data_IF_657119013079
#
_entry.id   IF_657119013079
#
_cell.length_a   1.000
_cell.length_b   1.000
_cell.length_c   1.000
_cell.angle_alpha   90.00
_cell.angle_beta   90.00
_cell.angle_gamma   90.00
#
_symmetry.space_group_name_H-M   'P 1'
#
loop_
_entity.id
_entity.type
_entity.pdbx_description
1 polymer ?
#
# COMPACT_ATOMS: atom_id res chain seq x y z
N UNK A 1 57.89 -38.99 -7.98
CA UNK A 1 57.25 -38.53 -6.77
C UNK A 1 56.78 -37.17 -6.77
N UNK A 2 55.61 -36.62 -6.48
CA UNK A 2 55.11 -35.58 -5.72
C UNK A 2 54.39 -34.69 -7.06
N UNK A 3 53.49 -34.77 -7.44
CA UNK A 3 51.98 -34.10 -6.88
C UNK A 3 52.51 -32.83 -6.91
N UNK A 4 50.98 -31.79 -7.32
CA UNK A 4 49.93 -31.29 -7.32
C UNK A 4 49.27 -30.07 -7.68
N UNK A 5 47.97 -30.43 -8.15
CA UNK A 5 47.71 -29.25 -9.09
C UNK A 5 46.97 -27.94 -8.24
N UNK A 6 47.13 -26.94 -7.94
CA UNK A 6 46.70 -25.87 -7.57
C UNK A 6 45.76 -24.78 -8.12
N UNK A 7 44.52 -25.52 -8.62
CA UNK A 7 43.69 -23.90 -8.76
C UNK A 7 43.29 -23.35 -7.85
N UNK A 8 43.67 -21.82 -7.81
CA UNK A 8 43.04 -21.10 -7.10
C UNK A 8 41.66 -21.08 -7.07
N UNK A 9 40.72 -21.33 -5.45
CA UNK A 9 39.18 -20.91 -5.70
C UNK A 9 39.55 -19.62 -5.22
N UNK A 10 38.86 -18.93 -5.74
CA UNK A 10 38.18 -17.52 -5.62
C UNK A 10 37.42 -17.51 -4.67
N UNK A 11 37.32 -16.77 -3.75
CA UNK A 11 35.95 -16.77 -2.36
C UNK A 11 34.85 -16.45 -3.24
N UNK A 12 33.94 -17.53 -3.77
CA UNK A 12 32.90 -17.53 -4.15
C UNK A 12 31.75 -16.65 -3.11
N UNK A 13 31.19 -14.80 -3.61
CA UNK A 13 30.42 -14.42 -2.86
C UNK A 13 29.15 -15.42 -2.99
N UNK A 14 28.70 -16.46 -1.63
CA UNK A 14 27.32 -17.11 -1.59
C UNK A 14 26.47 -16.13 -0.91
N UNK A 15 25.95 -15.62 -1.93
CA UNK A 15 24.49 -14.77 -1.32
C UNK A 15 23.68 -16.04 -0.55
N UNK A 16 23.80 -15.51 1.01
CA UNK A 16 22.97 -16.65 1.82
C UNK A 16 21.48 -16.85 1.18
N UNK A 17 21.04 -18.34 1.89
CA UNK A 17 19.64 -18.47 1.11
C UNK A 17 18.53 -17.29 1.84
N UNK A 18 17.53 -17.49 1.50
CA UNK A 18 16.73 -15.87 1.55
C UNK A 18 16.17 -16.46 3.45
N UNK A 19 16.08 -17.55 3.82
CA UNK A 19 16.16 -18.00 5.43
C UNK A 19 16.89 -17.72 6.07
N UNK A 20 18.10 -17.54 5.50
CA UNK A 20 19.19 -17.31 6.41
C UNK A 20 19.10 -15.93 6.82
N UNK A 21 18.32 -14.86 6.14
CA UNK A 21 18.00 -13.31 6.68
C UNK A 21 17.41 -13.40 7.55
N UNK A 22 16.59 -14.06 7.73
CA UNK A 22 15.21 -13.98 8.85
C UNK A 22 15.64 -14.63 10.32
N UNK A 23 15.24 -13.91 11.23
CA UNK A 23 16.01 -13.74 12.70
C UNK A 23 14.73 -14.97 12.83
N UNK A 24 15.25 -16.23 14.09
CA UNK A 24 14.36 -17.05 14.74
C UNK A 24 13.32 -16.67 15.54
N UNK A 25 12.38 -16.97 15.54
CA UNK A 25 10.99 -16.77 16.08
C UNK A 25 10.65 -17.52 16.78
N UNK A 26 10.90 -18.91 17.18
CA UNK A 26 10.88 -19.56 18.33
C UNK A 26 10.44 -19.27 19.55
N UNK A 27 11.38 -18.24 20.12
CA UNK A 27 11.74 -17.78 21.06
C UNK A 27 11.39 -16.56 21.73
N UNK A 28 10.19 -16.36 23.03
CA UNK A 28 9.77 -15.81 23.43
C UNK A 28 10.65 -14.31 24.01
N UNK A 29 10.82 -13.21 23.26
CA UNK A 29 11.54 -12.17 23.50
C UNK A 29 10.70 -11.17 24.43
N UNK A 30 11.24 -10.51 25.38
CA UNK A 30 10.77 -9.90 26.14
C UNK A 30 11.00 -8.44 25.67
N UNK A 31 10.22 -7.91 25.50
CA UNK A 31 10.81 -6.31 24.53
C UNK A 31 10.54 -5.50 25.93
N UNK A 32 11.61 -4.72 25.77
CA UNK A 32 11.31 -3.09 26.84
C UNK A 32 10.09 -2.28 26.52
N UNK A 33 9.96 -1.84 27.90
CA UNK A 33 8.34 -1.25 27.44
C UNK A 33 8.36 -0.46 26.86
N UNK A 34 7.70 -0.09 25.79
CA UNK A 34 7.15 0.51 24.83
C UNK A 34 7.36 2.28 25.48
N UNK A 35 8.29 3.17 24.25
CA UNK A 35 8.07 4.62 24.13
C UNK A 35 6.95 4.69 23.53
N UNK A 36 6.33 6.29 24.62
CA UNK A 36 4.85 6.32 23.48
C UNK A 36 5.36 7.33 22.62
N UNK A 37 4.67 6.84 21.33
CA UNK A 37 4.52 7.07 19.83
C UNK A 37 4.59 8.64 19.79
N UNK A 38 5.54 9.89 19.46
CA UNK A 38 5.15 11.30 19.48
C UNK A 38 5.17 11.52 20.62
N UNK A 39 5.64 11.42 21.36
CA UNK A 39 5.88 12.87 22.37
C UNK A 39 4.48 13.15 23.14
N UNK A 40 3.37 12.32 23.15
CA UNK A 40 2.10 12.99 22.98
C UNK A 40 1.49 13.59 24.29
N UNK A 41 2.62 13.56 25.38
CA UNK A 41 2.30 14.05 26.49
C UNK A 41 2.45 15.84 26.56
N UNK A 42 3.21 16.08 25.23
CA UNK A 42 2.85 17.51 25.46
C UNK A 42 1.45 18.41 24.90
N UNK A 43 1.19 19.58 26.17
CA UNK A 43 0.13 20.15 25.99
C UNK A 43 -0.06 20.42 23.99
N UNK A 44 -0.46 20.46 23.09
CA UNK A 44 -0.85 20.85 21.97
C UNK A 44 -1.27 22.61 22.17
N UNK A 45 -2.16 22.48 23.05
CA UNK A 45 -3.00 24.16 22.84
C UNK A 45 -2.77 24.65 24.37
N UNK A 46 -2.80 25.82 24.04
CA UNK A 46 -2.79 27.15 24.97
C UNK A 46 -3.93 27.24 24.99
N UNK A 47 -4.79 27.42 25.97
CA UNK A 47 -5.95 27.75 26.06
C UNK A 47 -5.67 29.00 26.37
N UNK A 48 -5.81 30.39 25.09
CA UNK A 48 -5.52 31.07 25.30
C UNK A 48 -7.35 31.85 26.31
N UNK A 49 -7.66 32.63 27.02
CA UNK A 49 -8.74 32.73 27.81
C UNK A 49 -9.75 33.61 26.33
N UNK A 50 -10.88 32.70 25.58
CA UNK A 50 -11.82 33.20 24.95
C UNK A 50 -12.29 34.25 25.54
N UNK A 51 -11.81 35.49 24.93
CA UNK A 51 -12.42 36.96 24.79
C UNK A 51 -14.02 36.77 23.71
N UNK A 52 -15.15 36.93 24.27
CA UNK A 52 -16.38 36.93 23.95
C UNK A 52 -16.78 37.59 22.22
N UNK A 53 -15.50 38.30 22.04
CA UNK A 53 -15.34 39.41 21.13
C UNK A 53 -14.90 38.98 19.73
N UNK A 54 -14.20 37.76 20.11
CA UNK A 54 -13.14 37.07 18.44
C UNK A 54 -14.16 35.80 17.93
N UNK A 55 -14.82 35.43 18.74
CA UNK A 55 -15.83 34.63 18.58
C UNK A 55 -17.08 35.22 17.32
N UNK A 56 -17.19 35.16 16.34
CA UNK A 56 -18.25 35.56 15.57
C UNK A 56 -19.52 34.64 15.89
N UNK A 57 -20.34 35.53 15.95
CA UNK A 57 -21.68 34.86 16.41
C UNK A 57 -22.82 34.08 15.02
N UNK A 58 -23.46 32.95 15.58
CA UNK A 58 -23.97 32.59 14.55
C UNK A 58 -24.96 33.69 13.68
N UNK A 59 -24.32 33.30 12.33
CA UNK A 59 -24.87 33.93 11.05
C UNK A 59 -23.60 35.28 10.78
N UNK A 60 -22.27 35.26 11.66
CA UNK A 60 -21.45 36.49 11.31
C UNK A 60 -20.61 36.17 10.37
N UNK A 61 -20.08 34.62 9.27
CA UNK A 61 -20.06 34.43 8.69
C UNK A 61 -20.60 34.58 7.11
N UNK A 62 -20.21 35.43 5.95
CA UNK A 62 -20.99 35.72 5.01
C UNK A 62 -20.49 34.15 4.49
N UNK A 63 -21.86 33.55 3.71
CA UNK A 63 -21.78 32.19 3.46
C UNK A 63 -21.89 32.19 1.31
N UNK A 64 -20.86 33.22 1.46
CA UNK A 64 -20.61 33.72 0.11
C UNK A 64 -19.55 32.61 -0.45
N UNK A 65 -19.81 31.47 0.00
CA UNK A 65 -18.56 30.48 -0.40
C UNK A 65 -19.28 30.04 -2.12
N UNK A 66 -18.30 29.83 -3.01
CA UNK A 66 -18.71 29.92 -4.00
C UNK A 66 -18.92 28.04 -3.85
N UNK A 67 -19.83 27.10 -4.50
CA UNK A 67 -20.28 25.96 -3.66
C UNK A 67 -19.78 24.79 -4.39
N UNK A 68 -18.94 25.32 -5.39
CA UNK A 68 -18.27 24.73 -6.33
C UNK A 68 -16.69 24.54 -6.33
N UNK A 69 -16.07 24.63 -5.48
CA UNK A 69 -14.61 25.13 -5.18
C UNK A 69 -14.06 23.10 -5.54
N UNK A 70 -13.32 22.99 -6.79
CA UNK A 70 -12.70 21.72 -6.65
C UNK A 70 -11.58 22.03 -5.57
N UNK A 71 -11.72 21.46 -4.89
CA UNK A 71 -10.76 21.05 -3.36
C UNK A 71 -9.74 20.44 -3.86
N UNK A 72 -8.49 20.87 -4.26
CA UNK A 72 -6.96 19.84 -4.72
C UNK A 72 -6.03 20.07 -3.46
N UNK A 73 -5.65 19.02 -3.74
CA UNK A 73 -5.02 18.54 -2.44
C UNK A 73 -3.12 19.08 -2.95
N UNK A 74 -2.54 19.73 -1.73
CA UNK A 74 -1.18 19.94 -2.29
C UNK A 74 -0.11 18.94 -2.63
N UNK A 75 -0.45 17.88 -2.25
CA UNK A 75 0.12 16.78 -2.67
C UNK A 75 -0.92 15.73 -3.54
N UNK A 76 -1.35 16.45 -4.54
CA UNK A 76 -1.41 15.53 -5.97
C UNK A 76 -0.09 15.24 -6.22
N UNK A 77 0.16 13.81 -6.38
CA UNK A 77 1.22 13.30 -6.89
C UNK A 77 0.72 12.97 -8.36
N UNK A 78 1.50 13.65 -8.81
CA UNK A 78 1.18 14.18 -10.23
C UNK A 78 0.36 12.45 -11.10
N UNK A 79 0.14 11.95 -12.43
CA UNK A 79 0.17 11.13 -13.05
C UNK A 79 1.41 10.47 -13.08
N UNK A 80 1.50 9.25 -12.48
CA UNK A 80 2.38 8.54 -12.52
C UNK A 80 3.10 8.64 -14.27
N UNK A 81 4.38 8.81 -14.29
CA UNK A 81 5.12 8.35 -15.81
C UNK A 81 4.60 6.87 -16.38
N UNK A 82 3.43 6.69 -16.68
CA UNK A 82 3.06 4.74 -17.42
C UNK A 82 4.36 4.57 -18.11
N UNK A 83 4.84 5.13 -18.81
CA UNK A 83 5.99 4.94 -19.72
C UNK A 83 7.05 4.00 -19.00
N UNK A 84 7.30 4.54 -17.57
CA UNK A 84 8.37 3.78 -16.85
C UNK A 84 8.07 2.49 -16.02
N UNK A 85 6.81 2.04 -16.25
CA UNK A 85 6.67 0.65 -15.49
C UNK A 85 6.65 -0.65 -16.67
N UNK A 86 7.32 -1.34 -16.59
CA UNK A 86 7.50 -2.57 -17.66
C UNK A 86 6.00 -2.76 -18.35
N UNK A 87 5.94 -2.32 -19.44
CA UNK A 87 4.55 -2.84 -19.98
C UNK A 87 4.56 -4.34 -19.93
N UNK A 88 3.70 -5.36 -19.29
CA UNK A 88 3.30 -5.88 -19.67
C UNK A 88 2.98 -6.52 -21.20
N UNK A 89 3.93 -7.39 -21.65
CA UNK A 89 3.94 -8.04 -23.12
C UNK A 89 2.47 -8.57 -23.58
N UNK A 90 1.72 -7.33 -23.80
CA UNK A 90 0.09 -8.31 -24.41
C UNK A 90 0.95 -9.56 -25.66
N UNK A 91 0.51 -10.26 -25.11
CA UNK A 91 1.13 -11.67 -25.99
C UNK A 91 -0.46 -11.63 -26.36
N UNK A 92 -1.87 -11.69 -26.50
CA UNK A 92 -3.01 -11.66 -27.19
C UNK A 92 -2.76 -12.38 -28.48
N UNK A 93 -3.13 -14.06 -28.64
CA UNK A 93 -3.37 -14.53 -29.93
C UNK A 93 -4.59 -13.54 -30.04
N UNK A 94 -4.85 -13.32 -31.50
CA UNK A 94 -5.39 -12.28 -32.15
C UNK A 94 -6.92 -12.84 -32.10
N UNK A 95 -7.68 -13.00 -30.91
CA UNK A 95 -9.38 -13.09 -30.80
C UNK A 95 -9.54 -11.34 -30.76
N UNK A 96 -10.34 -11.02 -31.61
CA UNK A 96 -10.98 -9.85 -31.68
C UNK A 96 -10.94 -8.88 -29.92
N UNK A 97 -10.72 -8.26 -30.14
CA UNK A 97 -10.95 -7.29 -28.58
C UNK A 97 -12.30 -6.92 -28.19
N UNK A 98 -13.39 -6.67 -29.06
CA UNK A 98 -14.78 -7.10 -28.67
C UNK A 98 -15.21 -8.24 -27.88
N UNK A 99 -14.41 -9.68 -28.38
CA UNK A 99 -14.76 -10.61 -27.82
C UNK A 99 -14.22 -10.98 -26.39
N UNK A 100 -12.63 -10.51 -26.40
CA UNK A 100 -12.60 -10.57 -25.25
C UNK A 100 -12.98 -9.59 -24.43
N UNK A 101 -13.18 -8.67 -24.61
CA UNK A 101 -13.64 -7.31 -23.42
C UNK A 101 -15.50 -8.02 -23.39
N UNK A 102 -16.24 -9.00 -24.05
CA UNK A 102 -17.64 -9.48 -23.97
C UNK A 102 -17.58 -10.71 -22.99
N UNK A 103 -16.02 -11.13 -22.50
CA UNK A 103 -15.86 -12.85 -22.58
C UNK A 103 -15.79 -12.35 -20.76
N UNK A 104 -15.06 -11.09 -20.78
CA UNK A 104 -14.75 -10.65 -19.71
C UNK A 104 -15.57 -10.16 -18.58
N UNK A 105 -16.30 -9.40 -19.47
CA UNK A 105 -17.73 -8.94 -18.62
C UNK A 105 -18.66 -9.64 -18.44
N UNK A 106 -18.56 -10.83 -19.27
CA UNK A 106 -19.54 -11.86 -18.76
C UNK A 106 -18.95 -12.78 -17.55
N UNK A 107 -17.93 -13.09 -17.67
CA UNK A 107 -17.07 -14.05 -16.48
C UNK A 107 -17.08 -12.98 -14.97
N UNK A 108 -17.02 -12.02 -15.09
CA UNK A 108 -16.99 -11.27 -13.99
C UNK A 108 -18.47 -10.74 -13.56
N UNK A 109 -19.36 -10.80 -14.59
CA UNK A 109 -20.59 -11.02 -13.66
C UNK A 109 -20.86 -12.13 -13.73
N UNK A 110 -20.89 -13.42 -13.85
CA UNK A 110 -21.03 -14.71 -13.53
C UNK A 110 -20.30 -15.35 -12.38
N UNK A 111 -19.28 -14.57 -12.08
CA UNK A 111 -18.67 -14.87 -10.67
C UNK A 111 -19.26 -13.81 -9.52
N UNK A 112 -19.68 -12.31 -9.48
CA UNK A 112 -20.32 -11.85 -8.91
C UNK A 112 -21.77 -12.26 -8.41
N UNK A 113 -22.59 -13.05 -9.48
CA UNK A 113 -23.49 -13.63 -8.99
C UNK A 113 -23.32 -15.07 -8.30
N UNK A 114 -22.33 -15.59 -8.34
CA UNK A 114 -21.78 -16.75 -7.49
C UNK A 114 -20.84 -16.37 -6.26
N UNK A 115 -20.52 -15.09 -6.07
CA UNK A 115 -19.26 -14.68 -5.03
C UNK A 115 -19.97 -15.33 -4.05
N UNK A 116 -20.94 -15.30 -3.00
CA UNK A 116 -21.50 -15.81 -1.85
C UNK A 116 -21.54 -16.88 -1.61
N UNK A 117 -21.21 -17.72 -2.43
CA UNK A 117 -21.93 -19.48 -2.40
C UNK A 117 -20.57 -19.59 -2.59
N UNK A 118 -19.44 -19.01 -3.27
CA UNK A 118 -17.63 -19.90 -3.33
C UNK A 118 -17.32 -19.66 -1.94
N UNK A 119 -17.22 -18.21 -1.51
CA UNK A 119 -17.27 -18.24 0.04
C UNK A 119 -17.68 -18.97 1.39
N UNK A 120 -18.69 -19.03 1.02
CA UNK A 120 -19.54 -20.41 1.79
C UNK A 120 -19.01 -21.79 1.74
N UNK A 121 -18.65 -21.76 0.43
CA UNK A 121 -18.20 -23.30 -0.06
C UNK A 121 -16.48 -22.98 0.71
N UNK A 122 -16.05 -22.18 0.57
CA UNK A 122 -14.37 -22.00 1.09
C UNK A 122 -14.19 -21.65 2.07
N UNK A 123 -15.44 -21.70 3.36
CA UNK A 123 -15.07 -22.21 4.52
C UNK A 123 -15.51 -23.22 5.36
N UNK A 124 -16.36 -24.00 4.69
CA UNK A 124 -16.68 -25.02 5.30
C UNK A 124 -16.63 -26.71 4.76
N UNK A 125 -16.08 -26.13 3.30
CA UNK A 125 -15.78 -27.45 2.66
C UNK A 125 -14.01 -27.22 1.74
#
# INVERSE_FOLDING_TARGET
MSNCNSYSTSPQSATPSPQQYQPDQSKLKVLPPGKFPFSSTTQRFQCAPCTARDTPGPGSYAQEAVRNRKVSWPMRFGSPDWSRLPQLQKKSLRVKVSDIHQLILTDEREFQKRRNRLAYLSLYY
#
